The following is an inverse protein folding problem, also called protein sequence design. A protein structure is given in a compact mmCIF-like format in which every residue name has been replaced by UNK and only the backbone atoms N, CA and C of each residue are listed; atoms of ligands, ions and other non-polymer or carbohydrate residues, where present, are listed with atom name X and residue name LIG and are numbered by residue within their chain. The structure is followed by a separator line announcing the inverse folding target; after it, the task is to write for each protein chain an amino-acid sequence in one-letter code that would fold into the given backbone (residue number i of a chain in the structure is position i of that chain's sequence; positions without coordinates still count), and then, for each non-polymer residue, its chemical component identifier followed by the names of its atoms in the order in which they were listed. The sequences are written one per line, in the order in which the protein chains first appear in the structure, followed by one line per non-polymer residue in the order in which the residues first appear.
data_IF_545223263367
#
_entry.id   IF_545223263367
#
_cell.length_a   1.000
_cell.length_b   1.000
_cell.length_c   1.000
_cell.angle_alpha   90.00
_cell.angle_beta   90.00
_cell.angle_gamma   90.00
#
_symmetry.space_group_name_H-M   'P 1'
#
loop_
_entity.id
_entity.type
_entity.pdbx_description
1 polymer ?
#
# COMPACT_ATOMS: atom_id res chain seq x y z
N UNK A 1 4.94 -11.02 8.99
CA UNK A 1 4.58 -12.69 9.02
C UNK A 1 2.75 -12.53 8.19
N UNK A 2 2.25 -13.27 7.59
CA UNK A 2 1.03 -12.95 6.96
C UNK A 2 0.26 -13.75 8.22
N UNK A 3 0.58 -14.33 8.72
CA UNK A 3 -0.07 -15.49 9.82
C UNK A 3 -0.08 -14.42 11.18
N UNK A 4 0.91 -13.75 11.23
CA UNK A 4 0.46 -12.69 12.53
C UNK A 4 -0.66 -12.17 13.18
N UNK A 5 -0.82 -12.50 14.37
CA UNK A 5 -2.50 -12.06 14.71
C UNK A 5 -2.59 -10.07 15.32
N UNK A 6 -2.99 -9.82 14.86
CA UNK A 6 -3.42 -8.43 15.00
C UNK A 6 -4.25 -8.01 15.70
N UNK A 7 -4.49 -7.33 16.74
CA UNK A 7 -5.77 -6.84 17.68
C UNK A 7 -6.61 -5.76 16.68
N UNK A 8 -7.94 -6.12 16.55
CA UNK A 8 -9.12 -5.37 15.49
C UNK A 8 -9.81 -4.74 16.34
N UNK A 9 -9.92 -4.77 17.44
CA UNK A 9 -10.70 -4.48 18.35
C UNK A 9 -10.87 -2.99 18.17
N UNK A 10 -12.17 -2.08 17.43
CA UNK A 10 -11.93 -0.81 17.63
C UNK A 10 -12.98 -0.34 18.17
N UNK A 11 -13.23 1.66 18.45
CA UNK A 11 -12.47 2.36 17.85
C UNK A 11 -11.18 2.06 18.37
N UNK A 12 -9.84 2.82 17.55
CA UNK A 12 -8.76 3.21 17.82
C UNK A 12 -9.21 4.91 17.93
N UNK A 13 -9.15 5.46 19.17
CA UNK A 13 -9.27 6.80 19.79
C UNK A 13 -7.75 7.45 19.79
N UNK A 14 -7.70 8.36 18.73
CA UNK A 14 -6.52 9.31 18.88
C UNK A 14 -7.03 10.81 19.08
N UNK A 15 -7.21 11.80 20.28
CA UNK A 15 -7.65 12.84 20.54
C UNK A 15 -9.17 12.29 20.42
N UNK A 16 -9.47 13.28 18.92
CA UNK A 16 -10.61 14.06 18.55
C UNK A 16 -11.01 12.86 17.70
N UNK A 17 -9.90 12.18 16.40
CA UNK A 17 -9.89 10.92 15.75
C UNK A 17 -10.16 10.15 16.32
N UNK A 18 -11.28 8.90 15.43
CA UNK A 18 -11.68 7.51 15.55
C UNK A 18 -11.32 6.50 14.16
N UNK A 19 -10.51 5.72 14.47
CA UNK A 19 -10.73 4.84 13.45
C UNK A 19 -11.18 3.57 13.58
N UNK A 20 -11.88 3.50 12.36
CA UNK A 20 -13.08 2.37 12.30
C UNK A 20 -13.06 1.52 11.59
N UNK A 21 -13.31 0.44 11.50
CA UNK A 21 -13.73 -0.11 10.30
C UNK A 21 -15.05 0.04 9.57
N UNK A 22 -15.14 -0.69 8.06
CA UNK A 22 -16.63 -0.30 7.53
C UNK A 22 -17.81 -1.90 8.43
N UNK A 23 -17.37 -3.05 8.82
CA UNK A 23 -17.71 -3.84 9.99
C UNK A 23 -17.32 -4.17 10.87
N UNK A 24 -18.02 -4.86 11.70
CA UNK A 24 -17.26 -5.83 12.89
C UNK A 24 -16.45 -7.17 12.65
N UNK A 25 -15.55 -7.09 12.24
CA UNK A 25 -14.74 -8.20 11.98
C UNK A 25 -13.94 -9.43 13.50
N UNK A 26 -14.58 -8.76 14.27
CA UNK A 26 -13.94 -9.40 15.76
C UNK A 26 -12.85 -8.68 16.01
N UNK A 27 -12.37 -9.41 17.63
CA UNK A 27 -11.48 -8.48 18.09
C UNK A 27 -9.84 -9.02 17.77
N UNK A 28 -9.72 -9.84 16.40
CA UNK A 28 -8.65 -10.48 16.18
C UNK A 28 -8.52 -11.06 14.71
N UNK A 29 -7.30 -10.71 14.28
CA UNK A 29 -7.07 -10.97 12.01
C UNK A 29 -6.13 -10.93 12.30
N UNK A 30 -5.55 -12.30 11.70
CA UNK A 30 -4.12 -12.48 11.18
C UNK A 30 -4.03 -11.37 10.29
N UNK A 31 -2.80 -11.12 9.67
CA UNK A 31 -2.21 -9.93 8.95
C UNK A 31 -2.94 -9.85 7.28
N UNK A 32 -3.00 -11.39 6.98
CA UNK A 32 -3.57 -12.13 5.46
C UNK A 32 -4.98 -11.45 5.55
N UNK A 33 -5.56 -12.11 6.16
CA UNK A 33 -7.12 -11.33 6.77
C UNK A 33 -7.51 -9.99 6.58
N UNK A 34 -6.54 -8.94 7.30
CA UNK A 34 -6.49 -7.89 7.59
C UNK A 34 -6.29 -6.91 6.14
N UNK A 35 -5.48 -7.76 5.56
CA UNK A 35 -5.56 -6.80 3.71
C UNK A 35 -6.74 -7.62 2.99
N UNK A 36 -7.04 -8.31 3.28
CA UNK A 36 -8.84 -9.10 2.23
C UNK A 36 -9.54 -8.77 2.71
N UNK A 37 -9.63 -8.34 4.02
CA UNK A 37 -11.21 -7.91 4.16
C UNK A 37 -10.65 -6.18 4.33
N UNK A 38 -9.81 -5.52 4.01
CA UNK A 38 -9.46 -4.38 4.48
C UNK A 38 -9.78 -3.74 5.75
N UNK A 39 -9.50 -4.45 6.48
CA UNK A 39 -9.31 -3.85 8.04
C UNK A 39 -8.81 -2.33 8.18
N UNK A 40 -9.31 -1.16 8.28
CA UNK A 40 -8.40 -0.18 8.66
C UNK A 40 -7.67 -0.07 9.89
N UNK A 41 -8.62 -0.71 11.05
CA UNK A 41 -8.21 -0.72 12.41
C UNK A 41 -6.97 -2.09 12.61
N UNK A 42 -6.91 -3.11 11.83
CA UNK A 42 -5.39 -3.89 11.78
C UNK A 42 -4.44 -3.07 10.92
N UNK A 43 -4.68 -2.49 9.93
CA UNK A 43 -3.87 -1.97 9.26
C UNK A 43 -3.10 -0.77 10.35
N UNK A 44 -4.19 0.08 10.37
CA UNK A 44 -3.60 1.18 11.58
C UNK A 44 -2.96 0.48 12.77
N UNK A 45 -2.77 -0.64 13.33
CA UNK A 45 -2.08 -1.49 14.24
C UNK A 45 -1.01 -1.76 13.58
N UNK A 46 -0.89 -2.28 12.50
CA UNK A 46 0.37 -3.17 11.87
C UNK A 46 1.42 -1.58 11.76
N UNK A 47 0.53 -0.43 11.26
CA UNK A 47 1.73 0.57 11.26
C UNK A 47 1.89 1.56 12.23
N UNK A 48 1.23 0.91 13.32
CA UNK A 48 1.84 1.09 14.87
C UNK A 48 3.03 0.53 15.28
N UNK A 49 3.40 -0.76 14.88
CA UNK A 49 3.82 -1.86 15.28
C UNK A 49 5.43 -1.35 14.70
N UNK A 50 5.39 -0.59 12.93
CA UNK A 50 6.20 -0.39 12.13
C UNK A 50 7.12 0.84 12.74
N UNK A 51 5.98 1.57 13.18
CA UNK A 51 6.25 3.16 13.80
C UNK A 51 6.60 3.93 11.93
N UNK A 52 6.17 5.41 12.20
CA UNK A 52 6.38 6.13 11.51
C UNK A 52 7.69 6.84 10.82
N UNK A 53 8.67 6.43 11.10
CA UNK A 53 9.84 6.62 10.27
C UNK A 53 10.42 5.23 9.45
N UNK A 54 10.28 4.22 9.69
CA UNK A 54 9.97 3.23 8.87
C UNK A 54 9.17 3.07 7.83
N UNK A 55 8.13 3.37 7.99
CA UNK A 55 7.39 3.54 7.07
C UNK A 55 7.38 4.52 6.19
N UNK A 56 7.38 5.92 6.55
CA UNK A 56 7.81 6.97 5.95
C UNK A 56 9.14 6.59 4.56
N UNK A 57 10.52 5.53 5.42
CA UNK A 57 11.53 5.39 4.77
C UNK A 57 10.84 4.09 3.66
N UNK A 58 10.30 3.30 4.21
CA UNK A 58 9.72 2.13 3.08
C UNK A 58 9.13 2.77 1.77
N UNK A 59 8.45 3.99 2.05
CA UNK A 59 7.52 4.41 1.18
C UNK A 59 8.40 5.24 0.16
N UNK A 60 9.31 6.26 0.61
CA UNK A 60 10.40 6.45 0.28
C UNK A 60 11.17 5.64 -1.00
N UNK A 61 11.42 4.40 -0.36
CA UNK A 61 12.27 3.70 -1.52
C UNK A 61 11.73 3.43 -2.28
N UNK A 62 10.21 2.84 -2.18
CA UNK A 62 9.17 2.52 -3.05
C UNK A 62 8.75 3.66 -4.25
N UNK A 63 9.81 4.66 -3.94
CA UNK A 63 9.68 6.25 -5.09
C UNK A 63 8.06 6.86 -4.51
N UNK A 64 7.43 6.30 -3.62
CA UNK A 64 6.09 7.39 -3.14
C UNK A 64 5.89 8.34 -2.63
N UNK A 65 7.23 9.13 -2.29
CA UNK A 65 7.21 10.44 -1.69
C UNK A 65 7.90 11.59 -2.65
N UNK A 66 8.32 11.38 -3.82
CA UNK A 66 9.38 11.99 -4.84
C UNK A 66 8.64 12.37 -6.35
N UNK A 67 8.60 13.02 -7.55
CA UNK A 67 8.06 12.94 -8.71
C UNK A 67 8.58 11.48 -9.21
N UNK A 68 8.19 11.37 -10.04
CA UNK A 68 8.81 9.84 -10.83
C UNK A 68 8.88 10.66 -11.88
N UNK A 69 10.22 10.07 -12.38
CA UNK A 69 11.03 10.58 -13.65
C UNK A 69 10.82 9.77 -14.50
N UNK A 70 10.28 10.01 -15.31
CA UNK A 70 10.26 9.24 -16.84
C UNK A 70 10.30 10.50 -18.28
N UNK A 71 10.27 9.90 -19.36
CA UNK A 71 10.89 10.65 -20.92
C UNK A 71 9.65 11.92 -21.34
N UNK A 72 8.41 11.81 -20.00
CA UNK A 72 7.54 12.78 -20.13
C UNK A 72 7.66 14.35 -19.58
N UNK A 73 7.64 15.45 -20.10
CA UNK A 73 7.91 17.12 -19.07
C UNK A 73 7.33 16.85 -18.21
N UNK A 74 6.02 16.49 -18.47
CA UNK A 74 4.47 16.84 -17.28
C UNK A 74 4.80 15.90 -16.12
N UNK A 75 5.50 14.97 -16.29
CA UNK A 75 6.22 14.21 -15.36
C UNK A 75 6.69 14.43 -14.17
N UNK A 76 7.76 15.95 -14.42
CA UNK A 76 8.19 16.84 -13.16
C UNK A 76 7.18 17.38 -12.55
N UNK A 77 5.99 17.81 -12.84
CA UNK A 77 4.80 18.13 -12.15
C UNK A 77 4.43 17.20 -11.35
N UNK A 78 4.30 16.10 -11.91
CA UNK A 78 3.64 15.14 -10.84
C UNK A 78 4.04 14.58 -9.52
N UNK A 79 4.19 15.68 -8.29
CA UNK A 79 4.55 15.40 -7.05
C UNK A 79 3.28 14.97 -6.15
N UNK A 80 4.11 13.62 -5.55
CA UNK A 80 3.04 13.67 -4.45
C UNK A 80 2.42 14.52 -3.07
N UNK A 81 1.28 14.19 -2.23
CA UNK A 81 1.35 15.38 -1.79
C UNK A 81 1.31 14.76 -0.69
N UNK A 82 2.27 14.87 0.45
CA UNK A 82 3.02 14.24 1.57
C UNK A 82 2.36 15.42 2.64
N UNK A 83 2.14 14.58 4.23
CA UNK A 83 1.85 15.33 5.49
C UNK A 83 2.91 16.02 6.12
N UNK A 84 2.51 17.27 6.56
CA UNK A 84 3.64 18.08 6.92
C UNK A 84 4.82 17.55 7.91
N UNK A 85 4.22 16.89 8.65
CA UNK A 85 5.04 16.08 9.78
C UNK A 85 4.16 14.80 9.56
N UNK A 86 5.25 13.78 9.55
CA UNK A 86 5.47 12.21 9.62
C UNK A 86 4.92 11.76 10.75
N UNK A 87 3.92 11.52 11.35
CA UNK A 87 3.40 11.47 13.00
C UNK A 87 2.76 9.84 12.55
N UNK A 88 2.90 9.75 14.06
CA UNK A 88 1.86 8.24 14.23
C UNK A 88 0.85 8.17 14.04
N UNK A 89 -0.14 9.42 14.04
CA UNK A 89 -1.61 9.74 13.31
C UNK A 89 -1.20 9.53 11.98
N UNK A 90 -0.58 10.27 11.25
CA UNK A 90 -0.20 9.99 9.87
C UNK A 90 0.49 8.85 9.23
N UNK A 91 1.07 8.51 10.18
CA UNK A 91 1.14 6.59 9.48
C UNK A 91 0.34 5.77 9.86
N UNK A 92 -0.61 5.80 10.60
CA UNK A 92 -1.64 5.45 10.85
C UNK A 92 -2.67 5.52 9.90
N UNK A 93 -3.39 6.51 9.50
CA UNK A 93 -4.18 7.22 8.44
C UNK A 93 -3.29 6.92 7.00
N UNK A 94 -2.32 7.27 6.61
CA UNK A 94 -1.48 6.53 5.61
C UNK A 94 -1.66 5.32 5.08
N UNK A 95 -1.45 4.21 6.34
CA UNK A 95 -1.46 2.91 5.66
C UNK A 95 -2.72 2.50 5.40
N UNK A 96 -3.80 2.81 5.67
CA UNK A 96 -5.53 2.53 5.12
C UNK A 96 -5.74 3.62 3.95
N UNK A 97 -4.73 4.62 3.23
CA UNK A 97 -4.90 5.85 2.36
C UNK A 97 -5.60 6.50 2.87
N UNK A 98 -5.10 7.02 3.53
CA UNK A 98 -5.19 8.92 3.92
C UNK A 98 -4.26 9.74 3.91
N UNK A 99 -4.09 10.82 3.96
CA UNK A 99 -3.34 11.75 4.32
C UNK A 99 -1.93 11.48 3.72
N UNK A 100 -2.07 10.61 2.14
CA UNK A 100 -1.07 11.38 1.47
C UNK A 100 -1.93 11.11 -0.43
N UNK A 101 -1.03 11.53 -1.38
CA UNK A 101 -1.83 11.70 -2.13
C UNK A 101 -0.48 11.26 -3.33
N UNK A 102 -0.70 10.41 -4.00
CA UNK A 102 0.19 10.18 -5.02
C UNK A 102 -0.43 9.91 -6.73
N UNK A 103 0.26 9.94 -7.78
CA UNK A 103 -0.36 10.09 -9.41
C UNK A 103 -0.33 8.71 -9.04
N UNK A 104 -1.53 8.12 -10.55
CA UNK A 104 -1.40 6.89 -11.11
C UNK A 104 0.01 6.00 -11.43
N UNK A 105 0.80 6.42 -11.82
CA UNK A 105 2.36 6.06 -11.91
C UNK A 105 2.74 5.54 -10.91
N UNK A 106 2.72 6.48 -9.31
CA UNK A 106 3.10 6.05 -8.50
C UNK A 106 3.08 4.87 -7.83
N UNK A 107 1.25 4.67 -8.07
CA UNK A 107 0.99 3.08 -7.41
C UNK A 107 1.22 2.16 -8.24
N UNK A 108 2.04 2.40 -10.48
CA UNK A 108 1.76 1.01 -10.85
C UNK A 108 3.38 1.05 -10.43
N UNK A 109 3.91 2.12 -10.26
CA UNK A 109 5.41 1.91 -9.95
C UNK A 109 5.53 0.84 -8.74
N UNK A 110 4.84 1.03 -7.42
CA UNK A 110 4.77 0.74 -6.44
C UNK A 110 4.22 -0.73 -6.34
N UNK A 111 3.00 -1.00 -7.33
CA UNK A 111 2.57 -2.76 -7.64
C UNK A 111 3.49 -3.34 -8.48
N UNK A 112 4.06 -2.55 -9.87
CA UNK A 112 5.10 -3.49 -10.64
C UNK A 112 6.23 -3.81 -9.78
N UNK A 113 6.69 -3.36 -8.55
CA UNK A 113 7.65 -3.74 -7.49
C UNK A 113 7.19 -4.78 -6.92
N UNK A 114 6.15 -4.58 -6.73
CA UNK A 114 5.96 -5.74 -5.43
C UNK A 114 5.75 -7.26 -6.25
N UNK A 115 5.08 -6.94 -8.00
CA UNK A 115 4.54 -8.12 -8.50
C UNK A 115 6.23 -9.22 -9.51
N UNK A 116 7.36 -7.52 -9.47
CA UNK A 116 8.88 -7.34 -10.00
C UNK A 116 9.87 -8.34 -8.66
N UNK A 117 9.18 -9.39 -7.78
CA UNK A 117 10.06 -9.88 -6.47
C UNK A 117 10.25 -8.79 -5.66
N UNK A 118 9.83 -7.67 -5.56
CA UNK A 118 10.24 -6.84 -5.13
C UNK A 118 11.69 -5.84 -5.35
N UNK A 119 11.62 -5.58 -6.91
CA UNK A 119 13.05 -4.80 -7.23
C UNK A 119 11.77 -3.47 -8.07
N UNK A 120 11.93 -2.38 -7.45
CA UNK A 120 11.12 -1.26 -8.03
C UNK A 120 12.68 -1.19 -9.43
N UNK A 121 11.29 -0.64 -10.42
CA UNK A 121 12.20 -0.45 -11.98
C UNK A 121 11.58 1.06 -12.00
N UNK A 122 12.46 1.82 -12.84
CA UNK A 122 12.76 3.31 -12.94
C UNK A 122 11.51 3.24 -14.43
N UNK A 123 10.31 3.73 -14.48
CA UNK A 123 9.00 3.57 -16.33
C UNK A 123 9.61 4.05 -16.52
N UNK A 124 9.80 3.98 -18.18
CA UNK A 124 10.44 4.63 -18.70
C UNK A 124 9.48 4.23 -20.36
N UNK A 125 9.25 4.79 -21.24
CA UNK A 125 8.52 5.21 -22.40
C UNK A 125 9.39 4.63 -23.80
N UNK A 126 10.96 4.40 -23.74
CA UNK A 126 11.64 3.75 -24.72
C UNK A 126 11.62 2.33 -24.32
N UNK A 127 12.20 1.95 -25.61
CA UNK A 127 12.05 0.35 -25.93
C UNK A 127 13.67 0.25 -25.42
N UNK A 128 13.56 -0.74 -24.33
CA UNK A 128 14.99 -0.89 -23.67
C UNK A 128 14.83 -0.52 -22.06
N UNK A 129 13.95 0.59 -21.87
CA UNK A 129 14.48 1.02 -20.79
C UNK A 129 14.41 2.44 -20.27
N UNK A 130 14.74 2.84 -18.93
CA UNK A 130 15.65 3.93 -18.69
C UNK A 130 17.15 3.90 -18.89
N UNK A 131 17.23 2.79 -18.56
CA UNK A 131 18.77 2.02 -18.29
C UNK A 131 19.35 2.72 -16.87
N UNK A 132 18.31 2.88 -15.66
CA UNK A 132 18.59 3.22 -14.02
C UNK A 132 18.82 1.93 -14.33
N UNK A 133 19.41 1.26 -12.91
CA UNK A 133 19.48 -0.04 -12.06
C UNK A 133 17.99 -0.18 -11.09
N UNK A 134 17.53 -1.68 -10.93
CA UNK A 134 16.65 -2.03 -10.24
C UNK A 134 16.91 -1.61 -9.20
N UNK A 135 16.24 -1.28 -8.05
CA UNK A 135 16.14 -0.80 -6.77
C UNK A 135 15.37 -1.79 -6.20
N UNK A 136 15.46 -2.62 -5.19
CA UNK A 136 15.28 -3.21 -4.29
C UNK A 136 15.00 -2.75 -3.15
N UNK A 137 13.50 -3.25 -3.20
CA UNK A 137 13.01 -1.95 -1.95
C UNK A 137 12.46 -3.21 -0.92
N UNK A 138 12.14 -4.65 -1.18
CA UNK A 138 11.49 -5.52 -0.34
C UNK A 138 12.01 -7.05 -1.08
N UNK A 139 12.47 -7.73 0.65
CA UNK A 139 12.72 -9.32 -0.40
C UNK A 139 11.90 -10.10 -1.01
N UNK A 140 12.44 -10.63 -1.75
CA UNK A 140 11.45 -11.67 -3.26
C UNK A 140 10.34 -12.69 -1.98
N UNK A 141 10.79 -13.20 -0.61
CA UNK A 141 9.64 -13.77 -0.24
C UNK A 141 8.33 -12.70 0.33
N UNK A 142 9.08 -11.64 1.05
CA UNK A 142 8.11 -9.95 1.37
C UNK A 142 7.18 -10.32 0.09
N UNK A 143 7.96 -9.66 -1.37
CA UNK A 143 6.93 -9.61 -2.84
C UNK A 143 5.89 -10.92 -2.77
N UNK A 144 6.33 -12.10 -2.85
CA UNK A 144 5.51 -13.46 -2.92
C UNK A 144 4.34 -13.55 -2.31
N UNK A 145 4.80 -13.08 -0.59
CA UNK A 145 3.42 -12.82 0.58
C UNK A 145 2.33 -12.21 -0.07
N UNK A 146 3.18 -10.84 -0.38
CA UNK A 146 1.96 -10.10 -0.49
C UNK A 146 1.26 -9.64 -1.74
N UNK A 147 1.41 -10.27 -3.07
CA UNK A 147 1.41 -11.27 -4.34
C UNK A 147 -0.05 -12.29 -3.80
N UNK A 148 0.83 -12.99 -3.10
CA UNK A 148 -1.06 -13.81 -2.01
C UNK A 148 -1.72 -12.92 -1.48
N UNK A 149 -1.74 -12.19 -0.88
CA UNK A 149 -2.45 -11.77 0.05
C UNK A 149 -3.31 -10.48 -0.72
N UNK A 150 -2.90 -10.28 -1.81
CA UNK A 150 -3.63 -9.29 -2.88
C UNK A 150 -4.51 -10.11 -3.78
N UNK A 151 -3.59 -11.57 -3.94
CA UNK A 151 -5.18 -12.58 -4.95
C UNK A 151 -5.87 -12.84 -4.13
N UNK A 152 -5.93 -12.91 -2.90
CA UNK A 152 -6.76 -13.54 -1.54
C UNK A 152 -7.73 -12.11 -1.42
N UNK A 153 -7.72 -11.22 -1.67
CA UNK A 153 -8.75 -9.74 -1.99
C UNK A 153 -9.35 -9.74 -2.90
N UNK A 154 -9.20 -10.69 -3.89
CA UNK A 154 -10.28 -11.10 -4.95
C UNK A 154 -10.85 -12.35 -5.24
N UNK A 155 -9.82 -13.17 -4.51
CA UNK A 155 -10.23 -14.60 -4.00
C UNK A 155 -11.71 -14.68 -3.20
N UNK A 156 -11.61 -13.77 -1.85
CA UNK A 156 -11.95 -13.98 -0.54
C UNK A 156 -12.14 -12.76 -0.17
N UNK A 157 -12.13 -11.59 -0.79
CA UNK A 157 -12.17 -10.27 0.10
C UNK A 157 -13.12 -9.52 -0.87
N UNK A 158 -12.74 -7.83 -0.72
CA UNK A 158 -13.61 -6.40 -1.05
C UNK A 158 -13.55 -6.49 -2.70
N UNK A 159 -12.48 -7.68 -3.35
CA UNK A 159 -12.31 -7.11 -4.88
C UNK A 159 -13.17 -8.57 -5.84
N UNK A 160 -13.97 -9.31 -4.94
CA UNK A 160 -14.51 -10.41 -5.75
C UNK A 160 -14.71 -10.07 -7.05
N UNK A 161 -15.59 -8.85 -7.48
CA UNK A 161 -15.97 -8.66 -8.38
C UNK A 161 -15.47 -8.42 -9.52
N UNK A 162 -13.73 -8.12 -9.31
CA UNK A 162 -12.87 -8.19 -9.84
C UNK A 162 -12.03 -9.00 -10.54
N UNK A 163 -12.51 -10.62 -10.54
CA UNK A 163 -12.37 -11.69 -10.87
C UNK A 163 -12.31 -11.95 -11.97
N UNK A 164 -11.54 -12.64 -13.13
CA UNK A 164 -11.06 -12.51 -14.74
C UNK A 164 -11.31 -14.16 -15.19
N UNK A 165 -11.68 -14.81 -15.20
CA UNK A 165 -11.97 -16.73 -15.69
C UNK A 165 -10.61 -16.43 -16.80
N UNK A 166 -9.65 -17.47 -16.38
CA UNK A 166 -8.28 -17.54 -17.03
C UNK A 166 -7.27 -17.06 -16.45
N UNK A 167 -7.59 -15.48 -16.19
CA UNK A 167 -6.09 -14.90 -14.77
C UNK A 167 -5.96 -15.24 -13.85
N UNK A 168 -5.29 -15.13 -13.13
CA UNK A 168 -4.81 -14.87 -11.55
C UNK A 168 -5.15 -13.48 -11.07
N UNK A 169 -5.83 -12.58 -11.24
CA UNK A 169 -6.36 -11.28 -10.84
C UNK A 169 -5.77 -11.38 -9.56
N UNK A 170 -5.07 -10.03 -8.91
CA UNK A 170 -4.70 -9.71 -7.80
C UNK A 170 -4.64 -8.03 -7.57
N UNK A 171 -5.33 -7.68 -6.33
CA UNK A 171 -5.16 -6.31 -6.48
C UNK A 171 -5.76 -5.79 -4.88
N UNK A 172 -6.17 -4.42 -4.73
CA UNK A 172 -6.83 -3.43 -3.67
C UNK A 172 -7.80 -2.91 -4.04
N UNK A 173 -8.88 -2.99 -3.66
CA UNK A 173 -9.83 -1.94 -3.32
C UNK A 173 -9.26 -0.68 -2.66
N UNK A 174 -10.12 0.24 -3.21
CA UNK A 174 -9.26 1.77 -2.67
C UNK A 174 -10.76 2.67 -2.01
N UNK A 175 -10.88 3.23 -1.25
CA UNK A 175 -11.90 4.06 -0.88
C UNK A 175 -11.55 5.20 -0.31
N UNK A 176 -11.15 6.60 -0.69
CA UNK A 176 -10.97 7.65 -0.16
C UNK A 176 -12.12 8.96 -0.17
N UNK A 177 -12.60 9.90 0.44
CA UNK A 177 -13.25 11.14 0.23
C UNK A 177 -12.11 11.83 -0.53
N UNK A 178 -12.67 12.73 -1.55
CA UNK A 178 -12.31 13.63 -2.53
C UNK A 178 -12.30 14.80 -1.36
N UNK A 179 -10.96 15.42 -1.30
CA UNK A 179 -10.91 16.80 -0.64
C UNK A 179 -11.45 18.03 -1.38
#
# INVERSE_FOLDING_TARGET
NPTTVMNTQGPIRWGKFKIRDYHDYGAKLPVWEVITKSSNIGTARIAQMIGAEEQQKFLTNLGMTDPIKFEMIEASGGKPLLPKKWSELSAMTISYGHGLSATPMHLAVGYAAIANGGLRIQPSLLKGGSGAEPVRVMSTASAANSVKMLRGVVTDGTASMGEVAGYAVAGKTGTADKP
#
